data_IF_036911805166
#
_entry.id   IF_036911805166
#
_cell.length_a   1.000
_cell.length_b   1.000
_cell.length_c   1.000
_cell.angle_alpha   90.00
_cell.angle_beta   90.00
_cell.angle_gamma   90.00
#
_symmetry.space_group_name_H-M   'P 1'
#
loop_
_entity.id
_entity.type
_entity.pdbx_description
1 polymer ?
#
# COMPACT_ATOMS: atom_id res chain seq x y z
N UNK A 1 -20.35 -14.79 14.89
CA UNK A 1 -20.89 -15.10 13.77
C UNK A 1 -21.15 -14.07 12.44
N UNK A 2 -22.22 -13.21 12.78
CA UNK A 2 -22.52 -12.25 11.94
C UNK A 2 -21.30 -11.42 11.45
N UNK A 3 -20.45 -11.16 11.93
CA UNK A 3 -19.55 -10.29 11.74
C UNK A 3 -18.17 -11.00 10.99
N UNK A 4 -18.23 -12.44 10.95
CA UNK A 4 -17.23 -13.05 9.91
C UNK A 4 -17.87 -13.90 8.44
N UNK A 5 -19.33 -13.45 8.62
CA UNK A 5 -20.09 -14.02 7.62
C UNK A 5 -19.96 -13.38 6.12
N UNK A 6 -19.86 -14.55 4.78
CA UNK A 6 -19.04 -13.91 4.22
C UNK A 6 -20.84 -13.20 3.32
N UNK A 7 -20.49 -12.02 2.68
CA UNK A 7 -22.29 -11.87 2.15
C UNK A 7 -22.09 -11.22 0.21
N UNK A 8 -20.83 -11.74 0.27
CA UNK A 8 -20.81 -11.98 -1.43
C UNK A 8 -19.58 -10.66 -1.71
N UNK A 9 -19.14 -10.82 -2.91
CA UNK A 9 -18.18 -9.49 -3.74
C UNK A 9 -17.11 -9.18 -2.57
N UNK A 10 -16.26 -10.39 -2.53
CA UNK A 10 -15.37 -10.51 -0.97
C UNK A 10 -15.77 -9.41 0.30
N UNK A 11 -17.16 -8.88 0.92
CA UNK A 11 -17.80 -9.03 1.96
C UNK A 11 -17.99 -9.72 2.85
N UNK A 12 -17.44 -9.05 4.10
CA UNK A 12 -17.46 -9.79 5.37
C UNK A 12 -17.99 -9.47 6.07
N UNK A 13 -19.09 -9.76 7.10
CA UNK A 13 -19.33 -9.22 8.37
C UNK A 13 -20.59 -8.25 7.89
N UNK A 14 -21.75 -8.03 8.76
CA UNK A 14 -22.94 -7.69 8.61
C UNK A 14 -22.34 -6.15 8.46
N UNK A 15 -21.98 -5.69 8.96
CA UNK A 15 -21.59 -4.07 9.37
C UNK A 15 -21.18 -3.91 8.25
N UNK A 16 -19.84 -4.37 7.42
CA UNK A 16 -19.60 -3.95 6.20
C UNK A 16 -20.73 -4.46 5.24
N UNK A 17 -21.58 -5.06 5.27
CA UNK A 17 -22.13 -5.34 4.28
C UNK A 17 -23.54 -4.24 3.79
N UNK A 18 -24.04 -4.12 5.20
CA UNK A 18 -24.97 -2.53 5.48
C UNK A 18 -24.20 -1.52 5.44
N UNK A 19 -22.88 -0.80 5.08
CA UNK A 19 -22.30 -0.35 4.92
C UNK A 19 -22.18 -0.29 3.09
N UNK A 20 -21.58 -1.27 2.60
CA UNK A 20 -21.59 -1.83 1.55
C UNK A 20 -22.74 -1.80 0.53
N UNK A 21 -23.21 -2.04 0.96
CA UNK A 21 -25.19 -2.67 0.20
C UNK A 21 -25.82 -1.07 0.23
N UNK A 22 -25.74 -0.56 1.26
CA UNK A 22 -27.16 0.29 1.76
C UNK A 22 -26.08 2.11 2.13
N UNK A 23 -25.33 2.01 2.54
CA UNK A 23 -24.57 3.21 2.85
C UNK A 23 -24.94 3.20 4.45
N UNK A 24 -25.18 2.64 4.81
CA UNK A 24 -25.79 3.26 6.52
C UNK A 24 -24.93 2.10 7.32
N UNK A 25 -25.16 2.85 9.14
CA UNK A 25 -24.73 1.89 9.68
C UNK A 25 -25.64 0.96 9.88
N UNK A 26 -25.57 -0.24 10.95
CA UNK A 26 -26.24 -1.25 11.23
C UNK A 26 -27.25 -0.47 11.68
N UNK A 27 -27.69 0.43 13.01
CA UNK A 27 -28.55 1.01 13.82
C UNK A 27 -29.33 1.78 12.54
N UNK A 28 -29.03 1.97 11.45
CA UNK A 28 -29.91 3.07 10.69
C UNK A 28 -30.22 1.91 9.17
N UNK A 29 -30.52 0.84 9.39
CA UNK A 29 -31.25 -0.20 8.83
C UNK A 29 -32.49 0.05 9.16
N UNK A 30 -33.12 -0.12 7.65
CA UNK A 30 -34.24 -0.02 7.73
C UNK A 30 -34.41 -2.07 7.71
N UNK A 31 -36.26 -2.20 8.20
CA UNK A 31 -36.40 -3.54 8.07
C UNK A 31 -36.64 -4.47 7.03
N UNK A 32 -36.52 -3.83 5.67
CA UNK A 32 -36.98 -4.97 4.66
C UNK A 32 -35.16 -4.76 4.31
N UNK A 33 -34.33 -4.06 4.40
CA UNK A 33 -32.61 -4.02 4.23
C UNK A 33 -32.32 -5.13 5.43
N UNK A 34 -32.63 -5.29 6.58
CA UNK A 34 -32.26 -6.10 7.14
C UNK A 34 -32.32 -7.67 6.72
N UNK A 35 -34.07 -7.55 6.70
CA UNK A 35 -34.66 -9.11 6.23
C UNK A 35 -33.47 -9.23 4.54
N UNK A 36 -32.93 -8.47 3.80
CA UNK A 36 -32.89 -8.96 2.72
C UNK A 36 -30.62 -8.91 3.42
N UNK A 37 -30.43 -8.62 4.17
CA UNK A 37 -29.45 -9.09 4.56
C UNK A 37 -29.24 -10.68 5.08
N UNK A 38 -30.01 -10.76 6.12
CA UNK A 38 -30.57 -12.05 6.26
C UNK A 38 -30.49 -13.17 5.63
N UNK A 39 -30.61 -13.27 4.15
CA UNK A 39 -31.22 -13.79 3.29
C UNK A 39 -29.20 -14.14 2.63
N UNK A 40 -28.57 -12.77 2.59
CA UNK A 40 -27.20 -13.00 1.58
C UNK A 40 -26.49 -14.32 2.07
N UNK A 41 -25.99 -14.69 3.20
CA UNK A 41 -25.27 -15.37 3.67
C UNK A 41 -25.57 -16.92 3.36
N UNK A 42 -26.80 -17.13 3.16
CA UNK A 42 -27.40 -18.70 2.57
C UNK A 42 -26.78 -18.99 1.32
N UNK A 43 -27.13 -18.18 0.67
CA UNK A 43 -26.85 -17.93 -1.50
C UNK A 43 -25.89 -16.15 -1.44
N UNK A 44 -25.13 -16.29 -1.46
CA UNK A 44 -23.92 -14.51 -1.78
C UNK A 44 -24.36 -14.29 -3.11
N UNK A 45 -24.23 -15.14 -4.23
CA UNK A 45 -24.06 -15.20 -5.87
C UNK A 45 -25.70 -14.88 -5.78
N UNK A 46 -27.27 -15.20 -5.34
CA UNK A 46 -28.17 -15.30 -5.29
C UNK A 46 -28.63 -14.31 -5.29
N UNK A 47 -28.51 -13.68 -3.97
CA UNK A 47 -29.38 -12.28 -2.66
C UNK A 47 -28.38 -11.53 -2.75
N UNK A 48 -26.77 -11.30 -3.23
CA UNK A 48 -26.24 -9.97 -3.06
C UNK A 48 -26.91 -8.92 -3.88
N UNK A 49 -27.08 -8.03 -3.65
CA UNK A 49 -27.70 -6.97 -4.75
C UNK A 49 -26.85 -6.50 -5.62
N UNK A 50 -27.65 -6.47 -6.90
CA UNK A 50 -26.35 -5.77 -8.29
C UNK A 50 -25.82 -4.53 -7.34
N UNK A 51 -24.98 -5.13 -7.82
CA UNK A 51 -23.16 -3.81 -7.46
C UNK A 51 -23.99 -2.22 -8.19
N UNK A 52 -24.86 -1.38 -7.55
CA UNK A 52 -25.16 -0.73 -7.73
C UNK A 52 -24.95 0.54 -6.88
N UNK A 53 -23.83 0.26 -5.66
CA UNK A 53 -23.55 0.99 -4.59
C UNK A 53 -21.87 0.31 -4.81
N UNK A 54 -20.71 1.08 -5.37
CA UNK A 54 -19.79 1.04 -5.13
C UNK A 54 -19.21 2.10 -3.96
N UNK A 55 -18.92 1.55 -2.55
CA UNK A 55 -18.16 2.48 -1.73
C UNK A 55 -16.92 2.77 -2.52
N UNK A 56 -16.61 4.41 -2.19
CA UNK A 56 -16.05 4.81 -2.78
C UNK A 56 -14.80 4.54 -1.58
N UNK A 57 -14.45 3.18 -2.40
CA UNK A 57 -13.12 2.62 -1.94
C UNK A 57 -11.90 4.25 -2.20
N UNK A 58 -11.55 4.43 -0.88
CA UNK A 58 -10.60 5.38 -0.90
C UNK A 58 -9.35 4.55 -0.57
N UNK A 59 -8.15 4.75 -1.21
CA UNK A 59 -6.73 4.09 -1.07
C UNK A 59 -6.99 3.01 -1.09
N UNK A 60 -7.37 2.26 -2.13
CA UNK A 60 -7.90 0.76 -2.65
C UNK A 60 -6.64 -0.38 -1.83
N UNK A 61 -5.66 0.67 -2.33
CA UNK A 61 -4.33 -0.52 -1.71
C UNK A 61 -3.85 -0.69 -0.52
N UNK A 62 -3.63 0.68 -0.01
CA UNK A 62 -3.70 0.88 1.23
C UNK A 62 -4.23 -0.14 2.19
N UNK A 63 -6.03 -0.20 2.24
CA UNK A 63 -6.74 -0.87 2.44
C UNK A 63 -6.83 -2.25 2.39
N UNK A 64 -5.99 -2.55 1.69
CA UNK A 64 -5.72 -3.90 1.13
C UNK A 64 -4.16 -4.50 1.83
N UNK A 65 -3.40 -3.75 2.15
CA UNK A 65 -2.46 -3.41 2.65
C UNK A 65 -2.47 -3.87 4.33
N UNK A 66 -3.36 -2.72 5.03
CA UNK A 66 -3.91 -3.38 6.26
C UNK A 66 -4.48 -3.83 6.81
N UNK A 67 -5.50 -5.06 5.63
CA UNK A 67 -6.67 -6.13 6.30
C UNK A 67 -5.47 -6.94 6.00
N UNK A 68 -4.59 -7.53 5.29
CA UNK A 68 -3.60 -8.10 4.97
C UNK A 68 -2.59 -8.42 6.47
N UNK A 69 -2.02 -7.55 6.65
CA UNK A 69 -1.34 -6.73 8.00
C UNK A 69 -1.81 -7.34 9.46
N UNK A 70 -3.37 -7.50 9.29
CA UNK A 70 -4.24 -7.37 10.18
C UNK A 70 -4.60 -9.58 10.33
N UNK A 71 -4.57 -9.90 9.21
CA UNK A 71 -4.64 -11.27 8.85
C UNK A 71 -3.51 -12.31 9.11
N UNK A 72 -2.34 -11.77 8.72
CA UNK A 72 -0.88 -12.12 9.13
C UNK A 72 -0.57 -12.05 10.78
N UNK A 73 -1.12 -11.12 11.38
CA UNK A 73 -1.12 -10.97 13.02
C UNK A 73 -1.86 -12.28 13.97
N UNK A 74 -0.83 -13.37 13.79
CA UNK A 74 -1.81 -14.56 14.45
C UNK A 74 -1.89 -13.85 15.97
N UNK A 75 -1.74 -12.81 16.54
CA UNK A 75 -2.36 -12.36 17.87
C UNK A 75 -3.74 -11.52 17.74
N UNK A 76 -4.11 -11.22 16.71
CA UNK A 76 -5.14 -10.41 16.11
C UNK A 76 -6.31 -11.29 15.54
N UNK A 77 -7.52 -11.70 16.58
CA UNK A 77 -8.21 -12.75 16.13
C UNK A 77 -9.17 -12.22 15.22
N UNK A 78 -9.24 -11.16 15.33
CA UNK A 78 -10.35 -10.11 13.80
C UNK A 78 -10.21 -8.98 13.56
N UNK A 79 -10.77 -8.70 12.31
CA UNK A 79 -10.00 -7.00 12.13
C UNK A 79 -11.32 -6.16 12.78
N UNK A 80 -11.16 -5.18 13.18
CA UNK A 80 -11.90 -4.42 14.40
C UNK A 80 -13.12 -3.53 13.14
N UNK A 81 -14.28 -3.32 13.71
CA UNK A 81 -15.19 -2.96 12.71
C UNK A 81 -14.89 -1.62 12.52
N UNK A 82 -14.18 -0.88 12.81
CA UNK A 82 -13.73 0.38 12.65
C UNK A 82 -11.96 0.18 13.18
N UNK A 83 -11.27 0.96 12.13
CA UNK A 83 -10.05 1.00 12.04
C UNK A 83 -9.88 3.12 11.74
N UNK A 84 -8.77 3.65 12.75
CA UNK A 84 -8.84 4.98 12.46
C UNK A 84 -7.02 4.71 11.80
N UNK A 85 -6.63 5.32 10.79
CA UNK A 85 -5.23 5.30 9.62
C UNK A 85 -5.19 6.84 10.16
N UNK A 86 -3.38 6.80 10.07
CA UNK A 86 -3.01 8.01 9.61
C UNK A 86 -3.20 8.72 8.31
N UNK A 87 -3.46 7.54 7.31
CA UNK A 87 -3.52 8.34 5.98
C UNK A 87 -4.55 9.15 5.47
N UNK A 88 -4.23 10.52 4.64
CA UNK A 88 -4.55 11.53 4.27
C UNK A 88 -5.52 11.39 3.13
N UNK A 89 -6.85 10.99 3.09
CA UNK A 89 -7.75 10.94 1.88
C UNK A 89 -7.17 11.98 0.88
N UNK A 90 -7.65 13.51 1.00
CA UNK A 90 -7.24 14.46 -0.03
C UNK A 90 -5.82 14.51 -0.38
N UNK A 91 -4.92 13.67 0.47
CA UNK A 91 -3.55 14.46 0.01
C UNK A 91 -3.41 12.83 -1.02
N UNK A 92 -3.93 11.64 -0.69
CA UNK A 92 -4.02 10.43 -1.87
C UNK A 92 -4.69 10.43 -2.72
N UNK A 93 -5.89 11.13 -2.95
CA UNK A 93 -6.46 11.97 -4.35
C UNK A 93 -5.81 12.94 -5.15
N UNK A 94 -4.88 13.58 -4.36
CA UNK A 94 -4.46 14.94 -5.21
C UNK A 94 -3.39 13.92 -5.56
N UNK A 95 -2.54 13.39 -5.06
CA UNK A 95 -1.41 12.72 -5.31
C UNK A 95 -1.90 11.22 -6.63
N UNK A 96 -2.98 10.65 -6.52
CA UNK A 96 -3.32 9.61 -7.53
C UNK A 96 -3.53 10.58 -8.57
N UNK A 97 -4.24 11.72 -9.05
CA UNK A 97 -4.57 13.14 -10.02
C UNK A 97 -3.09 13.06 -10.24
N UNK A 98 -1.95 13.33 -9.68
CA UNK A 98 -0.70 14.09 -9.92
C UNK A 98 0.29 12.69 -10.78
N UNK A 99 0.07 11.53 -10.31
CA UNK A 99 0.56 10.31 -11.11
C UNK A 99 -0.19 9.86 -12.03
N UNK A 100 -1.56 9.78 -12.39
CA UNK A 100 -2.66 9.81 -13.63
C UNK A 100 -2.15 10.92 -14.71
N UNK A 101 -2.26 11.68 -14.11
CA UNK A 101 -1.14 12.84 -15.49
C UNK A 101 0.08 12.69 -15.75
N UNK A 102 1.15 12.38 -14.67
CA UNK A 102 2.32 11.73 -15.09
C UNK A 102 2.56 10.76 -16.30
N UNK A 103 1.75 9.47 -16.05
CA UNK A 103 1.57 8.66 -16.59
C UNK A 103 0.86 8.55 -17.90
N UNK A 104 0.21 9.65 -18.31
CA UNK A 104 -0.61 10.33 -19.56
C UNK A 104 0.89 11.35 -20.32
N UNK A 105 1.05 11.88 -19.35
CA UNK A 105 2.20 12.45 -20.30
C UNK A 105 3.52 11.80 -20.65
N UNK A 106 3.19 11.06 -20.30
CA UNK A 106 4.29 9.78 -21.12
C UNK A 106 3.76 8.45 -21.64
N UNK A 107 2.73 8.85 -22.03
CA UNK A 107 2.31 7.17 -23.01
C UNK A 107 3.18 6.68 -23.97
N UNK A 108 4.12 7.33 -24.71
CA UNK A 108 4.90 6.89 -25.87
C UNK A 108 6.05 6.45 -24.83
N UNK A 109 6.24 6.56 -23.73
CA UNK A 109 7.46 5.85 -23.19
C UNK A 109 6.85 4.45 -22.99
N UNK A 110 5.53 3.94 -22.88
CA UNK A 110 4.82 2.72 -22.61
C UNK A 110 5.04 2.41 -21.52
N UNK A 111 4.59 3.92 -19.81
CA UNK A 111 4.74 4.18 -18.66
C UNK A 111 2.82 3.50 -18.58
N UNK A 112 3.17 2.71 -18.15
CA UNK A 112 1.05 2.82 -17.03
C UNK A 112 0.64 2.79 -15.80
N UNK A 113 1.90 2.28 -14.73
CA UNK A 113 2.27 2.39 -13.65
C UNK A 113 3.15 3.47 -12.83
N UNK A 114 2.35 3.68 -12.05
CA UNK A 114 3.54 4.71 -11.02
C UNK A 114 2.69 4.62 -9.32
N UNK A 115 3.17 4.88 -8.43
CA UNK A 115 3.15 4.63 -7.31
C UNK A 115 3.89 5.86 -6.21
N UNK A 116 2.98 6.17 -5.23
CA UNK A 116 3.59 7.06 -4.66
C UNK A 116 3.57 6.75 -2.97
N UNK A 117 4.43 6.92 -2.24
CA UNK A 117 4.17 6.91 -0.55
C UNK A 117 5.07 8.16 -0.01
N UNK A 118 4.29 8.55 1.12
CA UNK A 118 4.55 9.72 1.55
C UNK A 118 4.64 9.36 2.92
N UNK A 119 5.45 9.55 4.02
CA UNK A 119 5.32 9.44 5.60
C UNK A 119 6.30 10.65 5.88
N UNK A 120 5.95 10.57 7.24
CA UNK A 120 6.52 11.95 8.40
C UNK A 120 7.29 11.51 8.83
N UNK A 121 8.48 12.40 8.34
CA UNK A 121 9.93 11.98 9.12
C UNK A 121 9.88 12.38 10.34
N UNK A 122 8.89 12.64 10.97
CA UNK A 122 8.85 13.20 12.75
C UNK A 122 8.28 11.74 13.46
N UNK A 123 7.26 11.52 13.22
CA UNK A 123 6.29 10.44 13.65
C UNK A 123 6.70 9.11 13.15
N UNK A 124 7.15 8.79 11.86
CA UNK A 124 7.14 7.40 11.27
C UNK A 124 5.42 7.36 10.44
N UNK A 125 4.75 8.13 10.40
CA UNK A 125 3.33 7.77 9.81
C UNK A 125 3.40 7.58 8.68
N UNK A 126 2.46 7.49 8.04
CA UNK A 126 2.21 6.91 6.50
C UNK A 126 0.94 7.88 6.50
N UNK A 127 1.30 9.23 5.51
CA UNK A 127 0.48 10.13 5.13
C UNK A 127 -0.38 9.74 3.90
N UNK A 128 0.77 9.27 3.04
CA UNK A 128 0.18 8.86 1.42
C UNK A 128 0.59 7.49 1.56
N UNK A 129 -0.38 6.72 0.79
CA UNK A 129 -0.08 5.56 0.25
C UNK A 129 -0.88 5.28 -1.39
N UNK A 130 -0.49 5.06 -2.42
CA UNK A 130 -0.75 5.36 -3.95
C UNK A 130 0.08 4.09 -4.48
N UNK A 131 -1.06 2.78 -4.83
CA UNK A 131 -0.06 2.19 -5.12
C UNK A 131 -0.22 1.87 -6.40
N UNK A 132 -1.37 2.87 -7.38
CA UNK A 132 -0.96 2.99 -8.92
C UNK A 132 -1.95 4.16 -8.97
N UNK A 133 -1.88 4.65 -10.32
CA UNK A 133 -2.96 5.56 -10.58
C UNK A 133 -4.34 5.41 -10.95
N UNK A 134 -4.47 4.25 -11.01
CA UNK A 134 -5.73 3.89 -11.34
C UNK A 134 -5.74 2.47 -10.74
N UNK A 135 -6.57 2.05 -9.80
CA UNK A 135 -6.83 0.69 -9.68
C UNK A 135 -7.89 -0.33 -10.42
N UNK A 136 -8.73 0.39 -11.11
CA UNK A 136 -9.49 -0.13 -11.91
C UNK A 136 -8.76 -0.31 -13.66
N UNK A 137 -7.26 -0.09 -13.47
CA UNK A 137 -6.61 0.09 -14.85
C UNK A 137 -6.25 -1.64 -15.30
N UNK A 138 -6.93 -2.16 -16.29
CA UNK A 138 -6.47 -3.69 -16.79
C UNK A 138 -5.24 -3.62 -16.70
N UNK A 139 -3.78 -2.33 -17.18
CA UNK A 139 -2.64 -2.74 -17.22
C UNK A 139 -2.37 -3.02 -15.85
N UNK A 140 -2.76 -3.34 -14.61
CA UNK A 140 -2.23 -3.89 -13.25
C UNK A 140 -2.13 -3.03 -12.24
N UNK A 141 -3.57 -2.48 -12.54
CA UNK A 141 -3.69 -1.42 -11.64
C UNK A 141 -4.35 -1.72 -10.06
N UNK A 142 -4.50 -2.76 -10.17
CA UNK A 142 -4.58 -3.94 -8.81
C UNK A 142 -2.94 -4.08 -8.38
N UNK A 143 -2.01 -3.44 -8.79
CA UNK A 143 -0.75 -4.15 -8.30
C UNK A 143 -0.11 -3.02 -7.60
N UNK A 144 -0.10 -2.97 -6.37
CA UNK A 144 0.52 -2.28 -5.46
C UNK A 144 1.79 -1.86 -5.59
N UNK A 145 2.69 -0.84 -6.07
CA UNK A 145 3.76 -0.52 -6.52
C UNK A 145 4.68 -0.11 -5.47
N UNK A 146 3.89 0.27 -4.10
CA UNK A 146 4.51 0.30 -2.74
C UNK A 146 5.05 -0.68 -2.69
N UNK A 147 4.67 -2.12 -2.80
CA UNK A 147 4.97 -3.24 -2.24
C UNK A 147 6.26 -3.96 -3.30
N UNK A 148 5.44 -3.18 -4.39
CA UNK A 148 6.63 -4.07 -5.10
C UNK A 148 8.10 -3.92 -5.37
N UNK A 149 9.10 -5.20 -5.59
CA UNK A 149 10.35 -5.26 -5.20
C UNK A 149 10.96 -4.45 -6.47
N UNK A 150 11.73 -3.27 -6.37
CA UNK A 150 11.71 -3.12 -8.20
C UNK A 150 13.23 -2.52 -7.70
N UNK A 151 13.58 -2.63 -9.28
CA UNK A 151 15.55 -2.13 -9.00
C UNK A 151 15.90 -0.91 -9.14
N UNK A 152 16.24 0.10 -7.52
CA UNK A 152 16.52 1.05 -7.40
C UNK A 152 17.20 1.64 -8.39
N UNK A 153 17.86 1.18 -9.42
CA UNK A 153 18.75 2.15 -10.32
C UNK A 153 19.85 3.41 -9.66
N UNK A 154 19.81 4.10 -10.12
CA UNK A 154 20.48 5.23 -9.53
C UNK A 154 20.20 6.18 -7.96
N UNK A 155 19.02 5.56 -7.53
CA UNK A 155 18.22 5.63 -6.41
C UNK A 155 19.07 5.56 -5.21
N UNK A 156 19.77 4.03 -5.62
CA UNK A 156 21.04 4.07 -4.71
C UNK A 156 22.21 4.79 -4.16
N UNK A 157 22.16 5.59 -5.02
CA UNK A 157 23.59 6.28 -5.02
C UNK A 157 23.80 7.30 -3.61
N UNK A 158 22.61 8.18 -3.58
CA UNK A 158 22.84 8.82 -1.87
C UNK A 158 23.44 8.23 -1.45
N UNK A 159 22.76 6.47 -1.02
CA UNK A 159 23.27 5.58 0.25
C UNK A 159 24.51 5.37 0.21
N UNK A 160 25.13 5.11 -0.83
CA UNK A 160 26.13 3.94 -1.29
C UNK A 160 27.58 5.62 -1.00
N UNK A 161 27.06 6.81 -1.51
CA UNK A 161 27.84 7.95 -1.23
C UNK A 161 27.68 8.04 0.49
N UNK A 162 26.64 8.04 1.19
CA UNK A 162 26.87 8.20 2.50
C UNK A 162 27.38 7.19 3.66
N UNK A 163 27.37 5.82 2.90
CA UNK A 163 28.48 4.76 3.18
C UNK A 163 29.84 5.43 3.25
N UNK A 164 30.06 5.88 1.93
CA UNK A 164 31.63 5.86 1.69
C UNK A 164 31.71 7.19 2.03
N UNK A 165 31.42 8.05 2.97
CA UNK A 165 31.57 9.43 3.31
C UNK A 165 31.61 9.09 4.71
N UNK A 166 31.02 8.38 5.31
CA UNK A 166 30.53 7.83 7.10
C UNK A 166 31.76 6.78 7.23
N UNK A 167 32.62 6.42 6.16
CA UNK A 167 33.82 5.41 6.38
C UNK A 167 33.81 3.87 6.94
N UNK A 168 32.66 3.54 7.36
CA UNK A 168 31.99 1.96 7.56
C UNK A 168 31.47 2.09 7.01
N UNK A 169 31.39 0.55 7.15
CA UNK A 169 30.31 -0.60 6.68
C UNK A 169 29.71 -1.34 7.21
N UNK A 170 28.60 -2.60 6.95
CA UNK A 170 28.16 -3.48 7.77
C UNK A 170 29.11 -4.52 8.15
N UNK A 171 29.55 -5.30 8.77
CA UNK A 171 30.07 -6.64 8.43
C UNK A 171 28.92 -7.52 7.83
N UNK A 172 28.35 -6.98 8.59
CA UNK A 172 27.06 -8.41 8.03
C UNK A 172 25.93 -7.12 8.11
N UNK A 173 24.69 -7.83 6.93
CA UNK A 173 23.49 -6.97 6.62
C UNK A 173 22.13 -8.29 7.45
N UNK A 174 22.74 -9.55 7.84
CA UNK A 174 21.51 -10.98 8.65
C UNK A 174 21.78 -10.25 9.92
N UNK A 175 22.88 -9.87 10.73
CA UNK A 175 23.11 -9.92 12.20
C UNK A 175 22.59 -8.49 12.64
N UNK A 176 21.57 -9.04 13.85
CA UNK A 176 20.68 -7.99 14.71
C UNK A 176 21.44 -7.10 15.47
N UNK A 177 22.17 -7.48 15.78
CA UNK A 177 23.64 -6.52 16.18
C UNK A 177 24.81 -6.12 15.18
N UNK A 178 24.49 -4.69 14.09
CA UNK A 178 25.37 -4.48 13.17
C UNK A 178 26.89 -4.11 13.68
N UNK A 179 27.19 -4.98 13.61
CA UNK A 179 29.47 -4.50 14.20
C UNK A 179 29.78 -3.74 12.44
N UNK A 180 30.31 -2.68 12.89
CA UNK A 180 30.47 -1.75 11.60
C UNK A 180 32.02 -1.80 11.85
N UNK A 181 32.81 -2.24 10.50
CA UNK A 181 33.61 -2.07 10.09
C UNK A 181 34.46 -1.03 9.14
N UNK A 182 35.56 -0.32 9.72
CA UNK A 182 36.17 0.88 8.81
C UNK A 182 36.42 0.43 7.11
N UNK A 183 36.06 1.42 6.46
CA UNK A 183 36.65 1.20 4.83
C UNK A 183 38.24 1.13 4.98
N UNK A 184 38.63 0.75 3.94
CA UNK A 184 40.32 1.03 3.72
C UNK A 184 40.67 1.94 3.63
N UNK A 185 39.56 3.25 2.72
CA UNK A 185 39.69 4.63 2.32
C UNK A 185 38.70 4.94 2.68
N UNK A 186 38.65 6.53 3.31
CA UNK A 186 37.78 7.29 4.02
C UNK A 186 37.74 8.81 2.57
N UNK A 187 36.43 8.35 2.30
CA UNK A 187 35.98 9.71 1.23
C UNK A 187 35.33 10.38 1.70
N UNK A 188 35.59 11.69 0.57
CA UNK A 188 34.93 12.98 1.26
C UNK A 188 33.85 13.55 0.18
N UNK A 189 33.47 14.25 0.54
CA UNK A 189 31.86 14.41 -1.27
C UNK A 189 33.28 15.25 -2.19
N UNK A 190 34.75 15.57 -1.58
CA UNK A 190 35.49 15.97 -2.97
C UNK A 190 36.43 15.06 -3.55
N UNK A 191 36.47 14.24 -3.21
CA UNK A 191 37.39 12.88 -3.02
C UNK A 191 36.94 12.89 -4.86
N UNK A 192 37.92 13.09 -5.65
CA UNK A 192 38.40 12.73 -6.73
C UNK A 192 38.05 11.05 -7.26
N UNK A 193 37.68 10.21 -7.87
CA UNK A 193 37.47 8.91 -8.48
C UNK A 193 38.56 9.14 -9.64
N UNK A 194 39.32 8.41 -9.92
CA UNK A 194 39.43 7.89 -11.70
C UNK A 194 38.63 6.81 -11.88
N UNK A 195 38.31 7.45 -13.65
CA UNK A 195 37.26 6.33 -14.18
C UNK A 195 38.37 5.90 -14.99
N UNK A 196 39.05 4.51 -14.85
CA UNK A 196 39.68 3.78 -14.93
C UNK A 196 39.17 2.13 -15.27
N UNK A 197 39.10 1.61 -16.24
CA UNK A 197 38.64 -0.11 -15.86
C UNK A 197 39.30 -0.73 -14.69
N UNK A 198 38.13 -1.39 -13.95
CA UNK A 198 38.85 -1.65 -12.49
C UNK A 198 38.26 -3.69 -12.86
N UNK A 199 38.73 -4.61 -12.18
CA UNK A 199 38.81 -5.73 -12.71
C UNK A 199 38.58 -5.95 -11.03
N UNK A 200 37.17 -6.51 -10.68
CA UNK A 200 36.45 -7.21 -9.30
C UNK A 200 36.74 -8.66 -9.36
N UNK A 201 37.48 -8.95 -10.15
CA UNK A 201 37.83 -10.39 -9.90
C UNK A 201 36.94 -11.57 -10.70
#
# INVERSE_FOLDING_TARGET
YLNNVPFGFQIEGVGSAARSFYGVELSQLTLPQIKMLSQIPRRPSEYAPPKSFSYPQKCPHFVAYVIDQYRKDAQLKCIPDALTLSVDNELCEVTERMIQQKISDYQDARIHNGSALVINNRTGEIIVWVGNGDFKDEHGGQIDGVLVNNQPGSSMKPFLYALAIEGTVPESITDKEVKRIPLKNKFEPTTILPDIPQDFG
#
